data_IF_694688987178
#
_entry.id   IF_694688987178
#
_cell.length_a   1.000
_cell.length_b   1.000
_cell.length_c   1.000
_cell.angle_alpha   90.00
_cell.angle_beta   90.00
_cell.angle_gamma   90.00
#
_symmetry.space_group_name_H-M   'P 1'
#
loop_
_entity.id
_entity.type
_entity.pdbx_description
1 polymer ?
#
# COMPACT_ATOMS: atom_id res chain seq x y z
N UNK A 1 7.59 18.46 15.01
CA UNK A 1 7.10 18.27 13.89
C UNK A 1 7.14 19.63 12.98
N UNK A 2 7.49 19.20 12.08
CA UNK A 2 7.25 20.01 10.62
C UNK A 2 6.20 19.58 10.05
N UNK A 3 5.80 20.30 8.99
CA UNK A 3 4.73 19.99 8.03
C UNK A 3 4.64 19.03 7.32
N UNK A 4 4.26 18.56 6.74
CA UNK A 4 4.06 17.34 5.47
C UNK A 4 4.97 17.71 4.76
N UNK A 5 4.83 18.96 4.01
CA UNK A 5 5.21 20.28 3.03
C UNK A 5 6.86 20.38 3.52
N UNK A 6 6.96 20.04 4.46
CA UNK A 6 8.26 20.73 5.01
C UNK A 6 9.05 18.99 4.55
N UNK A 7 8.65 17.97 5.16
CA UNK A 7 9.25 16.77 5.01
C UNK A 7 9.20 16.25 3.99
N UNK A 8 7.98 16.51 3.08
CA UNK A 8 8.23 16.30 1.24
C UNK A 8 9.85 16.59 0.61
N UNK A 9 9.84 17.90 1.50
CA UNK A 9 10.67 18.77 0.75
C UNK A 9 12.18 18.33 0.77
N UNK A 10 12.29 17.80 2.62
CA UNK A 10 13.35 17.03 2.58
C UNK A 10 13.82 15.52 1.77
N UNK A 11 12.57 14.77 1.33
CA UNK A 11 12.39 13.32 0.96
C UNK A 11 12.98 13.64 -0.31
N UNK A 12 12.48 14.85 -1.39
CA UNK A 12 12.51 15.06 -2.86
C UNK A 12 14.37 15.72 -2.36
N UNK A 13 14.56 16.18 -1.55
CA UNK A 13 16.25 16.94 -1.67
C UNK A 13 16.85 15.56 -0.82
N UNK A 14 16.65 14.61 -0.69
CA UNK A 14 17.76 13.52 -0.22
C UNK A 14 18.37 13.36 -1.13
N UNK A 15 19.79 12.82 -0.75
CA UNK A 15 21.23 12.54 -1.94
C UNK A 15 20.95 11.16 -2.13
N UNK A 16 21.09 10.75 -3.09
CA UNK A 16 20.57 9.02 -3.46
C UNK A 16 21.89 8.03 -3.26
N UNK A 17 23.10 9.24 -3.83
CA UNK A 17 24.52 8.64 -3.30
C UNK A 17 24.99 8.33 -2.08
N UNK A 18 24.71 9.36 -0.88
CA UNK A 18 24.51 9.38 0.57
C UNK A 18 23.82 8.35 1.16
N UNK A 19 22.54 7.91 0.69
CA UNK A 19 21.91 6.76 0.96
C UNK A 19 22.44 5.65 0.50
N UNK A 20 23.32 5.54 -0.55
CA UNK A 20 23.78 4.01 -1.36
C UNK A 20 25.11 3.61 -0.37
N UNK A 21 25.71 4.48 -0.09
CA UNK A 21 26.45 4.89 1.13
C UNK A 21 26.33 4.33 2.50
N UNK A 22 25.42 4.39 3.03
CA UNK A 22 24.55 4.42 4.34
C UNK A 22 24.47 2.86 3.86
N UNK A 23 23.69 2.15 3.17
CA UNK A 23 23.31 0.67 3.18
C UNK A 23 24.73 0.06 2.83
N UNK A 24 25.34 0.76 1.43
CA UNK A 24 26.47 -0.32 1.53
C UNK A 24 27.69 -0.17 3.07
N UNK A 25 27.09 0.39 3.74
CA UNK A 25 28.43 0.76 5.19
C UNK A 25 27.55 -0.43 6.25
N UNK A 26 26.25 -0.56 6.14
CA UNK A 26 24.93 -1.57 7.21
C UNK A 26 25.54 -2.65 6.29
N UNK A 27 25.67 -2.93 5.10
CA UNK A 27 25.71 -4.24 4.22
C UNK A 27 24.30 -5.10 4.42
N UNK A 28 23.49 -5.43 3.24
CA UNK A 28 22.12 -6.19 2.78
C UNK A 28 22.54 -7.23 1.87
N UNK A 29 22.25 -8.32 1.82
CA UNK A 29 21.98 -9.39 0.60
C UNK A 29 20.68 -10.33 1.24
N UNK A 30 19.60 -10.11 0.30
CA UNK A 30 18.01 -11.11 0.37
C UNK A 30 18.58 -12.07 0.65
N UNK A 31 18.18 -13.17 1.30
CA UNK A 31 18.28 -14.58 1.61
C UNK A 31 17.20 -14.99 0.67
N UNK A 32 15.89 -14.95 0.71
CA UNK A 32 15.27 -14.82 0.47
C UNK A 32 14.28 -16.04 0.94
N UNK A 33 14.44 -15.56 2.82
CA UNK A 33 13.72 -16.46 3.95
C UNK A 33 12.16 -16.47 4.13
N UNK A 34 12.02 -15.37 3.16
CA UNK A 34 10.42 -15.36 3.27
C UNK A 34 9.54 -14.59 4.32
N UNK A 35 10.38 -14.35 5.65
CA UNK A 35 10.15 -13.61 6.69
C UNK A 35 9.20 -12.53 6.85
N UNK A 36 9.67 -11.61 5.75
CA UNK A 36 9.03 -10.40 5.41
C UNK A 36 7.75 -10.47 4.48
N UNK A 37 7.08 -11.58 4.06
CA UNK A 37 6.34 -11.72 3.78
C UNK A 37 5.15 -12.58 4.27
N UNK A 38 4.97 -13.28 5.25
CA UNK A 38 4.72 -14.09 6.11
C UNK A 38 3.91 -13.44 7.27
N UNK A 39 3.20 -13.94 7.94
CA UNK A 39 2.56 -13.64 9.23
C UNK A 39 3.52 -13.69 10.70
N UNK A 40 3.40 -12.47 11.68
CA UNK A 40 4.14 -12.43 12.82
C UNK A 40 3.29 -13.52 13.96
N UNK A 41 4.37 -13.98 14.40
CA UNK A 41 4.35 -14.70 15.81
C UNK A 41 5.03 -14.02 16.73
N UNK A 42 4.62 -13.96 18.06
CA UNK A 42 5.27 -12.75 19.13
C UNK A 42 6.64 -14.03 19.28
N UNK A 43 6.45 -15.14 19.24
CA UNK A 43 7.60 -15.87 20.25
C UNK A 43 8.63 -16.65 19.02
N UNK A 44 8.37 -15.79 17.67
CA UNK A 44 9.17 -16.45 16.65
C UNK A 44 10.38 -15.46 16.49
N UNK A 45 11.72 -16.06 15.70
CA UNK A 45 12.90 -15.00 15.37
C UNK A 45 12.05 -14.08 14.27
N UNK A 46 12.26 -12.63 13.92
CA UNK A 46 11.80 -11.72 12.87
C UNK A 46 11.03 -10.91 14.83
N UNK A 47 11.63 -10.64 15.97
CA UNK A 47 10.57 -10.45 17.19
C UNK A 47 10.56 -9.32 17.59
N UNK A 48 9.72 -8.52 16.86
CA UNK A 48 9.01 -6.80 17.01
C UNK A 48 8.21 -7.08 18.45
N UNK A 49 8.72 -6.89 19.75
CA UNK A 49 8.07 -6.85 20.68
C UNK A 49 6.25 -7.23 21.01
N UNK A 50 6.11 -7.90 21.38
CA UNK A 50 4.37 -7.58 21.99
C UNK A 50 4.12 -5.83 22.21
N UNK A 51 3.44 -5.43 21.46
CA UNK A 51 2.92 -4.18 21.51
C UNK A 51 1.98 -4.23 23.08
N UNK A 52 2.23 -3.38 23.79
CA UNK A 52 1.85 -2.99 25.13
C UNK A 52 0.32 -2.55 24.78
N UNK A 53 -0.94 -3.44 24.51
CA UNK A 53 -1.97 -2.91 24.51
C UNK A 53 -3.44 -3.93 23.43
N UNK A 54 -4.18 -3.96 24.83
CA UNK A 54 -5.39 -5.21 25.40
C UNK A 54 -5.16 -6.27 25.53
N UNK A 55 -5.21 -7.10 26.42
CA UNK A 55 -5.99 -7.11 27.24
C UNK A 55 -5.76 -7.69 28.42
N UNK A 56 -5.63 -7.13 29.67
CA UNK A 56 -5.81 -7.46 31.03
C UNK A 56 -6.30 -8.40 31.30
N UNK A 57 -6.40 -10.18 30.80
CA UNK A 57 -7.11 -11.20 31.86
C UNK A 57 -6.88 -12.35 32.33
N UNK A 58 -6.20 -12.75 33.57
CA UNK A 58 -6.34 -13.57 34.30
C UNK A 58 -5.26 -15.01 33.68
N UNK A 59 -4.49 -14.17 35.26
CA UNK A 59 -3.34 -15.34 35.55
C UNK A 59 -3.99 -16.36 36.05
N UNK A 60 -4.55 -17.50 35.38
CA UNK A 60 -4.45 -18.98 35.94
C UNK A 60 -3.25 -20.11 35.44
N UNK A 61 -1.93 -20.15 36.01
CA UNK A 61 -2.36 -21.82 36.01
C UNK A 61 -2.73 -22.71 35.52
N UNK A 62 -2.71 -23.51 34.41
CA UNK A 62 -2.48 -24.56 34.08
C UNK A 62 -1.79 -25.17 33.05
N UNK A 63 -0.85 -26.43 33.47
CA UNK A 63 0.07 -26.83 32.30
C UNK A 63 -1.13 -27.50 31.44
N UNK A 64 -1.36 -27.23 30.70
CA UNK A 64 -2.30 -28.25 29.68
C UNK A 64 -1.44 -28.46 28.54
N UNK A 65 -1.62 -29.85 27.57
CA UNK A 65 -0.84 -29.96 26.54
C UNK A 65 -1.42 -29.36 24.74
N UNK A 66 -0.13 -28.54 24.50
CA UNK A 66 -0.43 -27.73 22.96
C UNK A 66 -1.13 -28.81 22.58
N UNK A 67 -2.15 -28.29 22.31
CA UNK A 67 -3.30 -28.87 20.80
C UNK A 67 -2.14 -27.92 20.24
N UNK A 68 -1.79 -29.04 18.79
CA UNK A 68 -1.42 -27.88 17.94
C UNK A 68 -2.57 -27.37 16.73
N UNK A 69 -3.47 -27.02 17.02
CA UNK A 69 -4.51 -26.33 16.56
C UNK A 69 -4.47 -24.73 16.93
N UNK A 70 -3.97 -24.34 18.00
CA UNK A 70 -4.57 -23.03 18.76
C UNK A 70 -3.48 -21.84 18.18
N UNK A 71 -2.10 -22.40 17.57
CA UNK A 71 -1.15 -21.45 17.07
C UNK A 71 -1.18 -20.79 16.08
N UNK A 72 -2.40 -21.06 15.09
CA UNK A 72 -2.30 -19.74 14.41
C UNK A 72 -3.59 -18.64 14.71
N UNK A 73 -3.78 -18.84 15.69
CA UNK A 73 -5.04 -17.62 15.98
C UNK A 73 -3.90 -16.15 16.72
N UNK A 74 -2.61 -16.47 17.29
CA UNK A 74 -1.71 -16.48 17.77
C UNK A 74 -1.14 -15.08 17.18
N UNK A 75 -0.73 -15.37 15.56
CA UNK A 75 0.00 -14.63 14.34
C UNK A 75 -0.78 -13.35 14.03
N UNK A 76 -0.11 -12.48 13.84
CA UNK A 76 -0.64 -11.51 13.43
C UNK A 76 -0.21 -11.67 12.06
N UNK A 77 -1.54 -11.25 11.24
CA UNK A 77 -1.26 -11.84 9.66
C UNK A 77 -0.23 -10.63 8.91
N UNK A 78 0.37 -10.59 7.76
CA UNK A 78 1.37 -10.11 7.54
C UNK A 78 0.72 -8.21 6.71
N UNK A 79 1.52 -7.26 7.46
CA UNK A 79 0.69 -6.40 7.15
C UNK A 79 1.65 -5.30 6.64
N UNK A 80 1.65 -5.29 5.53
CA UNK A 80 2.89 -3.95 4.60
C UNK A 80 2.00 -3.47 3.90
N UNK A 81 1.89 -1.81 4.26
CA UNK A 81 1.21 -0.59 3.57
C UNK A 81 1.32 -0.85 2.22
N UNK A 82 0.21 -0.33 1.13
CA UNK A 82 0.19 -0.53 -0.20
C UNK A 82 -0.71 0.62 -0.49
N UNK A 83 -0.06 1.56 -1.43
CA UNK A 83 -0.97 2.60 -2.13
C UNK A 83 -1.92 2.39 -3.02
N UNK A 84 -2.49 3.54 -3.43
CA UNK A 84 -3.96 3.36 -4.65
C UNK A 84 -3.35 2.87 -5.74
N UNK A 85 -2.22 3.36 -6.58
CA UNK A 85 -1.23 2.73 -7.76
C UNK A 85 -0.77 1.64 -7.83
N UNK A 86 -0.46 1.33 -6.37
CA UNK A 86 0.49 0.44 -5.84
C UNK A 86 -0.27 -0.78 -6.04
N UNK A 87 -1.72 -0.97 -5.71
CA UNK A 87 -3.01 -2.08 -5.77
C UNK A 87 -3.35 -1.92 -7.23
N UNK A 88 -3.21 -1.21 -7.92
CA UNK A 88 -3.05 -1.44 -9.27
C UNK A 88 -2.43 -2.03 -10.35
N UNK A 89 -1.08 -1.53 -10.12
CA UNK A 89 0.27 -1.91 -10.69
C UNK A 89 0.37 -3.64 -10.26
N UNK A 90 0.04 -3.97 -9.03
CA UNK A 90 0.32 -5.77 -8.41
C UNK A 90 -1.05 -6.12 -9.12
N UNK A 91 -2.32 -5.27 -9.02
CA UNK A 91 -3.25 -5.99 -10.38
C UNK A 91 -2.94 -6.47 -11.30
N UNK A 92 -2.62 -5.47 -12.14
CA UNK A 92 -2.45 -5.90 -13.59
C UNK A 92 -1.24 -6.65 -13.57
N UNK A 93 -0.24 -6.63 -13.20
CA UNK A 93 1.01 -7.97 -12.82
C UNK A 93 -0.11 -8.98 -12.51
N UNK A 94 -0.11 -9.19 -11.07
CA UNK A 94 -0.68 -10.22 -11.56
C UNK A 94 -1.70 -10.91 -12.18
N UNK A 95 -2.52 -10.03 -12.71
CA UNK A 95 -3.60 -10.74 -13.96
C UNK A 95 -2.27 -11.23 -15.04
N UNK A 96 -1.09 -10.56 -15.35
CA UNK A 96 -0.48 -11.10 -16.43
C UNK A 96 0.36 -12.47 -16.34
N UNK A 97 0.56 -12.63 -14.77
CA UNK A 97 1.79 -13.60 -14.74
C UNK A 97 0.39 -14.97 -14.99
N UNK A 98 -0.81 -15.13 -13.87
CA UNK A 98 -1.85 -15.41 -13.67
C UNK A 98 -3.09 -15.83 -14.64
N UNK A 99 -3.33 -15.10 -15.86
CA UNK A 99 -4.55 -14.90 -16.72
C UNK A 99 -5.61 -14.86 -16.16
N UNK A 100 -6.01 -14.30 -15.25
CA UNK A 100 -7.00 -14.25 -14.42
C UNK A 100 -7.81 -12.76 -15.14
N UNK A 101 -8.51 -12.23 -13.75
CA UNK A 101 -8.72 -10.84 -13.76
C UNK A 101 -8.41 -10.70 -11.94
N UNK A 102 -7.71 -9.81 -11.55
CA UNK A 102 -7.91 -9.20 -10.39
C UNK A 102 -8.21 -8.03 -9.84
N UNK A 103 -9.28 -8.12 -9.19
CA UNK A 103 -9.33 -6.92 -8.21
C UNK A 103 -8.92 -6.65 -7.00
N UNK A 104 -9.49 -5.80 -6.72
CA UNK A 104 -8.51 -4.85 -5.27
C UNK A 104 -8.73 -5.53 -4.20
N UNK A 105 -9.67 -6.09 -3.62
CA UNK A 105 -9.82 -7.52 -2.96
C UNK A 105 -8.49 -8.64 -2.77
N UNK A 106 -8.00 -8.66 -4.28
CA UNK A 106 -7.51 -9.81 -4.62
C UNK A 106 -5.64 -9.57 -3.94
N UNK A 107 -5.49 -7.99 -3.90
CA UNK A 107 -4.35 -7.38 -3.62
C UNK A 107 -4.03 -6.91 -2.48
N UNK A 108 -5.33 -6.10 -1.93
CA UNK A 108 -5.65 -4.92 -0.86
C UNK A 108 -6.59 -5.58 0.06
N UNK A 109 -6.31 -5.27 1.50
CA UNK A 109 -7.12 -5.27 2.35
C UNK A 109 -7.30 -3.93 3.35
N UNK A 110 -8.46 -3.51 4.11
CA UNK A 110 -8.29 -2.39 4.78
C UNK A 110 -7.33 -2.77 5.63
N UNK A 111 -6.50 -1.47 6.46
CA UNK A 111 -5.38 -1.70 7.65
C UNK A 111 -6.60 -2.49 8.76
N UNK A 112 -6.01 -3.51 9.96
CA UNK A 112 -6.43 -4.00 11.03
C UNK A 112 -6.87 -2.51 11.78
N UNK A 113 -5.89 -1.61 12.00
CA UNK A 113 -6.39 -0.80 13.17
C UNK A 113 -7.67 0.38 13.01
N UNK A 114 -8.42 0.20 13.69
CA UNK A 114 -9.19 1.37 13.79
C UNK A 114 -10.70 0.77 13.29
N UNK A 115 -10.72 -0.83 13.36
CA UNK A 115 -11.58 -1.95 12.92
C UNK A 115 -12.03 -2.59 14.32
N UNK A 116 -13.54 -3.05 14.02
CA UNK A 116 -14.02 -3.79 15.37
C UNK A 116 -15.41 -4.75 14.58
N UNK A 117 -15.09 -6.08 15.20
CA UNK A 117 -15.88 -6.83 14.69
C UNK A 117 -17.41 -6.36 15.13
N UNK A 118 -18.26 -6.69 14.11
CA UNK A 118 -19.58 -6.15 14.55
C UNK A 118 -20.51 -7.49 15.17
N UNK A 119 -22.43 -7.19 15.02
CA UNK A 119 -22.41 -8.25 15.98
C UNK A 119 -22.30 -9.78 15.31
N UNK A 120 -22.47 -9.82 13.82
CA UNK A 120 -21.78 -10.95 12.65
C UNK A 120 -20.13 -11.09 12.89
N UNK A 121 -19.31 -10.75 13.60
CA UNK A 121 -17.89 -10.71 13.90
C UNK A 121 -17.47 -10.37 12.56
N UNK A 122 -18.07 -9.80 11.03
CA UNK A 122 -17.62 -9.26 9.94
C UNK A 122 -16.94 -7.51 10.57
N UNK A 123 -15.59 -7.21 10.29
CA UNK A 123 -14.96 -5.73 10.17
C UNK A 123 -15.67 -4.82 10.22
N UNK A 124 -15.97 -3.34 10.86
CA UNK A 124 -16.62 -2.22 10.86
C UNK A 124 -15.87 -1.03 11.44
N UNK A 125 -16.17 -0.45 11.10
CA UNK A 125 -15.47 1.29 11.37
C UNK A 125 -14.64 2.00 10.34
N UNK A 126 -13.89 2.55 10.66
CA UNK A 126 -12.74 3.50 9.84
C UNK A 126 -11.48 2.85 10.45
N UNK A 127 -10.45 3.04 8.96
CA UNK A 127 -9.39 2.72 9.20
C UNK A 127 -8.69 3.67 7.53
N UNK A 128 -7.31 4.00 7.83
CA UNK A 128 -6.28 4.86 6.62
C UNK A 128 -5.50 3.56 6.30
N UNK A 129 -5.46 3.84 5.04
CA UNK A 129 -4.46 3.09 3.99
C UNK A 129 -4.87 1.83 3.86
N UNK A 130 -4.10 1.16 3.08
CA UNK A 130 -4.22 -0.50 2.80
C UNK A 130 -3.31 -1.53 3.69
N UNK A 131 -3.33 -2.42 3.61
CA UNK A 131 -2.39 -3.35 3.85
C UNK A 131 -2.42 -4.50 2.67
N UNK A 132 -1.28 -5.19 1.93
CA UNK A 132 -1.34 -6.08 0.97
C UNK A 132 -2.19 -7.28 1.87
N UNK A 133 -3.03 -8.04 0.44
CA UNK A 133 -3.90 -8.82 0.99
C UNK A 133 -3.17 -10.40 1.28
N UNK A 134 -3.86 -11.14 2.59
CA UNK A 134 -3.12 -12.57 2.86
C UNK A 134 -3.70 -13.25 2.52
N UNK A 135 -3.59 -14.51 2.45
CA UNK A 135 -3.68 -15.88 2.30
C UNK A 135 -4.55 -16.37 3.73
N UNK A 136 -5.21 -17.51 4.12
CA UNK A 136 -5.74 -18.34 5.38
C UNK A 136 -4.65 -18.76 6.40
N UNK A 137 -3.61 -18.66 6.13
CA UNK A 137 -2.23 -18.94 7.08
C UNK A 137 -1.70 -17.31 7.68
N UNK A 138 -2.61 -16.34 6.57
CA UNK A 138 -1.78 -14.37 7.51
C UNK A 138 -0.72 -14.34 6.79
N UNK A 139 -0.25 -15.11 5.42
CA UNK A 139 0.88 -14.74 4.54
C UNK A 139 0.58 -13.84 3.30
N UNK A 140 1.17 -13.10 3.07
CA UNK A 140 0.92 -12.33 1.75
C UNK A 140 0.36 -13.24 0.50
N UNK A 141 -0.40 -13.07 0.11
CA UNK A 141 -0.91 -13.92 -1.26
C UNK A 141 -0.18 -14.21 -2.51
N UNK A 142 0.49 -13.36 -2.52
CA UNK A 142 1.53 -13.28 -3.68
C UNK A 142 2.80 -14.22 -3.32
N UNK A 143 3.22 -14.79 -2.12
CA UNK A 143 4.25 -15.52 -1.14
C UNK A 143 3.97 -16.82 -2.06
N UNK A 144 5.03 -17.46 -2.30
CA UNK A 144 5.11 -18.54 -2.51
C UNK A 144 6.53 -19.62 -1.94
N UNK A 145 6.61 -20.46 -1.62
CA UNK A 145 8.15 -20.89 -0.42
C UNK A 145 8.15 -22.26 -1.91
N UNK A 146 9.62 -22.45 -1.97
CA UNK A 146 9.69 -23.54 -2.58
C UNK A 146 11.18 -24.17 -2.35
N UNK A 147 11.51 -25.67 -1.38
CA UNK A 147 12.51 -25.69 -0.94
C UNK A 147 13.19 -24.94 -0.01
N UNK A 148 12.23 -24.33 0.58
CA UNK A 148 13.10 -23.46 1.62
C UNK A 148 13.46 -21.92 1.10
N UNK A 149 12.74 -21.57 -0.15
CA UNK A 149 13.29 -20.34 -0.71
C UNK A 149 11.73 -19.76 -0.92
N UNK A 150 11.95 -18.34 -0.48
CA UNK A 150 10.13 -17.67 -0.94
C UNK A 150 10.81 -16.95 -1.79
N UNK A 151 9.56 -16.68 -2.54
CA UNK A 151 9.65 -16.21 -3.99
C UNK A 151 8.44 -14.77 -3.79
N UNK A 152 8.42 -14.12 -4.26
CA UNK A 152 7.14 -13.22 -5.22
C UNK A 152 6.49 -13.31 -6.42
N UNK A 153 5.25 -13.85 -6.21
CA UNK A 153 5.09 -14.33 -7.75
C UNK A 153 4.59 -13.13 -8.58
N UNK A 154 4.80 -12.02 -8.05
CA UNK A 154 4.47 -10.48 -9.19
C UNK A 154 6.10 -9.48 -7.97
N UNK A 155 6.92 -10.37 -8.48
CA UNK A 155 8.26 -9.78 -8.03
C UNK A 155 8.41 -8.00 -8.33
N UNK A 156 8.10 -7.78 -9.96
CA UNK A 156 9.24 -6.70 -10.49
C UNK A 156 7.65 -5.64 -10.47
N UNK A 157 6.50 -6.18 -9.65
CA UNK A 157 5.45 -5.19 -9.37
C UNK A 157 5.57 -4.89 -7.60
N UNK A 158 6.05 -5.60 -6.54
CA UNK A 158 6.33 -5.36 -5.68
C UNK A 158 6.09 -3.85 -4.65
N UNK A 159 5.21 -3.64 -4.20
CA UNK A 159 4.91 -2.34 -3.51
C UNK A 159 6.94 -1.83 -3.06
N UNK A 160 6.80 -0.43 -3.06
CA UNK A 160 7.80 0.16 -2.65
C UNK A 160 8.28 -0.05 -0.82
N UNK A 161 7.17 -1.04 0.31
CA UNK A 161 7.76 -1.01 1.20
C UNK A 161 8.49 -2.00 1.20
N UNK A 162 7.62 -3.34 0.11
CA UNK A 162 8.50 -4.30 0.15
C UNK A 162 9.83 -4.62 -0.83
N UNK A 163 10.60 -3.47 -1.78
CA UNK A 163 11.11 -3.28 -2.17
C UNK A 163 12.44 -2.93 -1.58
N UNK A 164 12.13 -2.01 -0.94
CA UNK A 164 13.07 -1.65 0.30
C UNK A 164 13.53 -1.85 1.86
N UNK A 165 12.50 -3.20 1.96
CA UNK A 165 12.30 -4.09 2.94
C UNK A 165 14.11 -4.30 3.25
N UNK A 166 14.63 -4.50 4.61
CA UNK A 166 14.68 -3.73 5.95
C UNK A 166 15.19 -2.71 5.67
N UNK A 167 15.01 -1.33 4.75
CA UNK A 167 15.54 -0.17 5.03
C UNK A 167 14.55 0.63 5.34
N UNK A 168 14.28 2.06 5.96
CA UNK A 168 13.64 2.80 6.17
C UNK A 168 14.54 4.39 6.18
N UNK A 169 13.73 5.23 6.36
CA UNK A 169 14.60 6.73 6.38
C UNK A 169 13.91 7.33 7.43
N UNK A 170 14.51 8.08 8.30
CA UNK A 170 14.25 8.85 9.51
C UNK A 170 13.32 10.16 9.25
N UNK A 171 12.75 10.03 8.79
CA UNK A 171 11.88 11.51 8.42
C UNK A 171 10.65 11.21 8.94
N UNK A 172 9.79 12.46 9.67
CA UNK A 172 8.64 12.59 10.35
C UNK A 172 7.41 12.41 9.18
N UNK A 173 6.31 11.67 9.39
CA UNK A 173 5.85 11.26 8.35
C UNK A 173 6.19 10.14 7.15
N UNK A 174 7.16 9.30 7.18
CA UNK A 174 7.58 8.28 6.87
C UNK A 174 6.84 7.15 7.64
N UNK A 175 6.40 5.71 7.07
CA UNK A 175 5.66 4.53 7.87
C UNK A 175 7.26 3.71 7.99
N UNK A 176 7.67 3.46 9.21
CA UNK A 176 8.34 2.55 9.92
C UNK A 176 7.94 1.30 9.91
N UNK A 177 8.82 0.09 9.37
CA UNK A 177 8.86 -0.99 9.12
C UNK A 177 8.33 -1.45 11.29
N UNK A 178 7.41 -2.28 11.25
CA UNK A 178 7.44 -3.05 12.77
C UNK A 178 8.90 -3.34 13.19
N UNK A 179 9.16 -2.93 14.68
CA UNK A 179 9.98 -2.89 15.30
C UNK A 179 11.36 -1.75 15.67
N UNK A 180 11.65 -2.01 16.48
CA UNK A 180 13.16 -1.27 16.58
C UNK A 180 13.73 -1.21 15.58
N UNK A 181 14.67 -0.17 15.02
CA UNK A 181 15.54 -0.39 14.33
C UNK A 181 16.85 -1.05 14.90
N UNK A 182 17.40 -1.94 13.84
CA UNK A 182 18.35 -2.62 14.69
C UNK A 182 19.92 -2.58 14.44
N UNK A 183 20.07 -1.51 13.07
CA UNK A 183 20.72 -0.63 12.81
C UNK A 183 20.67 0.57 12.09
N UNK A 184 21.65 1.60 11.99
CA UNK A 184 21.18 2.67 11.66
C UNK A 184 22.55 3.74 10.64
N UNK A 185 22.82 4.15 9.79
CA UNK A 185 23.54 5.05 9.23
C UNK A 185 23.12 6.24 8.57
N UNK A 186 23.43 7.48 9.81
CA UNK A 186 22.99 8.66 9.08
C UNK A 186 21.33 8.74 9.16
N UNK A 187 20.46 8.91 8.21
CA UNK A 187 19.00 9.27 8.25
C UNK A 187 18.43 7.40 7.90
N UNK A 188 19.17 6.62 7.41
CA UNK A 188 18.87 5.08 7.09
C UNK A 188 18.55 4.74 8.23
N UNK A 189 17.85 3.46 8.29
CA UNK A 189 17.52 2.62 9.38
C UNK A 189 17.39 1.30 9.03
N UNK A 190 17.39 -0.08 9.47
CA UNK A 190 17.54 -0.73 9.30
C UNK A 190 16.87 -1.97 10.10
N UNK A 191 16.04 -2.76 9.62
CA UNK A 191 15.20 -2.98 10.50
C UNK A 191 14.97 -4.42 10.56
N UNK A 192 14.80 -5.37 11.57
CA UNK A 192 15.59 -6.99 11.75
C UNK A 192 14.95 -7.91 10.74
N UNK A 193 16.24 -8.46 10.04
CA UNK A 193 16.52 -9.19 8.78
C UNK A 193 17.60 -10.31 8.34
N UNK A 194 17.87 -11.23 8.40
CA UNK A 194 19.16 -12.52 8.33
C UNK A 194 19.52 -12.15 7.17
N UNK A 195 19.44 -11.28 6.12
CA UNK A 195 19.87 -10.47 5.39
C UNK A 195 21.15 -9.32 5.26
N UNK A 196 21.12 -8.93 6.70
CA UNK A 196 21.93 -7.51 7.40
C UNK A 196 23.42 -8.01 7.71
N UNK A 197 24.23 -6.85 7.06
CA UNK A 197 25.77 -7.25 7.80
C UNK A 197 26.31 -8.08 6.46
N UNK A 198 25.41 -8.73 5.45
CA UNK A 198 26.10 -9.65 3.92
C UNK A 198 26.90 -8.47 3.29
N UNK A 199 27.48 -8.68 2.42
CA UNK A 199 27.87 -7.55 1.21
C UNK A 199 26.87 -6.98 0.56
N UNK A 200 26.94 -6.42 -0.30
CA UNK A 200 26.00 -5.56 -1.21
C UNK A 200 27.02 -5.22 -2.45
N UNK A 201 26.56 -5.20 -3.59
CA UNK A 201 27.53 -4.28 -4.66
C UNK A 201 27.01 -2.95 -4.49
N UNK A 202 27.96 -1.99 -4.78
CA UNK A 202 27.37 -0.85 -5.34
C UNK A 202 26.22 -0.77 -5.87
N UNK A 203 25.97 -1.17 -7.26
CA UNK A 203 25.09 -1.13 -8.04
C UNK A 203 23.84 -1.68 -7.38
N UNK A 204 23.76 -2.45 -6.46
CA UNK A 204 22.39 -2.91 -5.90
C UNK A 204 22.43 -2.22 -4.83
N UNK A 205 23.14 -0.72 -4.25
CA UNK A 205 23.11 0.00 -3.10
C UNK A 205 22.49 1.18 -3.72
N UNK A 206 22.64 1.27 -4.52
CA UNK A 206 22.33 2.97 -5.45
C UNK A 206 20.87 2.58 -5.86
N UNK A 207 21.03 0.99 -6.66
CA UNK A 207 19.19 0.84 -6.76
C UNK A 207 18.19 0.69 -5.59
N UNK A 208 18.52 -0.06 -4.46
CA UNK A 208 18.07 0.40 -3.41
C UNK A 208 17.76 1.84 -2.42
N UNK A 209 18.71 2.33 -2.83
CA UNK A 209 19.14 3.76 -2.15
C UNK A 209 17.77 4.61 -3.35
N UNK A 210 18.14 5.04 -4.42
CA UNK A 210 16.94 4.91 -5.24
C UNK A 210 15.43 4.81 -5.19
N UNK A 211 15.26 3.16 -4.48
CA UNK A 211 13.86 3.08 -4.57
C UNK A 211 13.79 3.67 -2.53
N UNK A 212 14.32 3.52 -1.98
CA UNK A 212 14.35 3.78 -0.39
C UNK A 212 13.95 5.29 -0.91
N UNK A 213 14.74 6.34 -1.58
CA UNK A 213 14.36 7.92 -1.91
C UNK A 213 12.64 7.81 -2.59
N UNK A 214 12.26 7.15 -3.53
CA UNK A 214 10.96 7.08 -3.72
C UNK A 214 9.97 7.03 -3.04
N UNK A 215 10.28 5.93 -2.31
CA UNK A 215 9.14 5.63 -0.79
C UNK A 215 9.19 6.65 -0.22
N UNK A 216 9.99 7.17 0.04
CA UNK A 216 9.84 8.47 1.31
C UNK A 216 9.19 9.91 0.75
N UNK A 217 9.42 9.90 -0.59
CA UNK A 217 8.75 10.56 -1.49
C UNK A 217 7.19 10.60 -1.54
N UNK A 218 7.22 9.20 -1.89
CA UNK A 218 5.40 8.24 -1.96
C UNK A 218 4.76 8.50 -0.54
N UNK A 219 5.63 7.93 0.35
CA UNK A 219 4.70 7.78 1.55
C UNK A 219 3.96 9.15 1.96
N UNK A 220 5.19 10.28 1.94
CA UNK A 220 4.54 11.56 2.32
C UNK A 220 3.40 12.60 1.41
N UNK A 221 3.91 11.94 -0.03
CA UNK A 221 2.48 12.55 -0.75
C UNK A 221 1.41 11.70 -0.54
N UNK A 222 1.77 10.41 -0.20
CA UNK A 222 -0.24 9.82 0.35
C UNK A 222 -0.59 10.09 1.75
N UNK A 223 0.78 10.51 2.91
CA UNK A 223 -0.07 11.05 3.72
C UNK A 223 -0.83 12.66 3.39
N UNK A 224 -0.18 13.32 2.58
CA UNK A 224 -0.78 14.52 2.15
C UNK A 224 -2.27 14.22 1.25
N UNK A 225 -1.93 13.34 0.70
CA UNK A 225 -3.50 12.97 0.11
C UNK A 225 -4.54 12.87 1.05
N UNK A 226 -4.13 12.00 1.88
CA UNK A 226 -5.19 11.20 3.25
C UNK A 226 -5.63 12.65 4.08
N UNK A 227 -4.74 13.46 4.18
CA UNK A 227 -5.06 14.65 4.69
C UNK A 227 -6.01 15.70 4.26
N UNK A 228 -5.54 15.69 2.78
CA UNK A 228 -6.28 16.46 1.80
C UNK A 228 -7.82 16.33 1.13
N UNK A 229 -7.89 14.91 1.25
CA UNK A 229 -9.22 14.05 0.80
C UNK A 229 -9.98 13.45 2.15
N UNK A 230 -9.37 14.02 3.28
CA UNK A 230 -10.59 13.24 4.59
C UNK A 230 -11.99 13.88 4.16
N UNK A 231 -12.45 13.14 4.46
CA UNK A 231 -13.87 13.18 4.81
C UNK A 231 -15.04 12.30 5.96
N UNK A 232 -14.76 13.43 7.13
CA UNK A 232 -15.24 12.58 8.03
C UNK A 232 -16.78 12.17 8.29
N UNK A 233 -17.49 12.75 7.50
CA UNK A 233 -19.09 12.10 6.93
C UNK A 233 -19.04 10.91 5.96
N UNK A 234 -17.70 10.57 5.87
CA UNK A 234 -18.25 9.16 5.12
C UNK A 234 -18.75 8.19 5.28
N UNK A 235 -18.46 8.00 6.71
CA UNK A 235 -19.31 6.72 7.50
C UNK A 235 -20.62 6.45 7.63
N UNK A 236 -21.25 8.10 7.67
CA UNK A 236 -22.38 8.02 7.26
C UNK A 236 -23.13 7.78 6.06
N UNK A 237 -22.52 7.46 5.04
CA UNK A 237 -22.69 7.13 3.59
C UNK A 237 -22.66 5.29 3.73
N UNK A 238 -22.01 4.57 4.72
CA UNK A 238 -21.95 3.39 4.71
C UNK A 238 -22.65 2.42 5.15
N UNK A 239 -23.86 2.83 6.43
CA UNK A 239 -24.44 2.24 7.30
C UNK A 239 -23.87 1.24 8.30
N UNK A 240 -22.36 1.90 8.42
CA UNK A 240 -21.63 0.69 9.66
C UNK A 240 -20.65 -0.15 9.00
N UNK A 241 -20.73 -0.09 7.44
CA UNK A 241 -19.80 -0.65 6.97
C UNK A 241 -18.64 -0.05 7.32
N UNK A 242 -17.38 -0.81 7.05
CA UNK A 242 -15.83 -0.36 6.91
C UNK A 242 -16.11 0.85 6.06
N UNK A 243 -14.84 1.84 6.34
CA UNK A 243 -14.63 3.11 5.79
C UNK A 243 -13.21 3.22 5.40
N UNK A 244 -12.33 3.07 4.18
CA UNK A 244 -10.95 3.31 4.53
C UNK A 244 -10.59 4.61 3.79
N UNK A 245 -10.07 5.31 4.62
CA UNK A 245 -9.20 6.82 4.26
C UNK A 245 -7.92 6.50 3.19
N UNK A 246 -7.65 6.54 1.80
CA UNK A 246 -6.31 6.51 1.74
C UNK A 246 -6.33 8.27 0.42
N UNK A 247 -5.11 8.29 -0.05
CA UNK A 247 -5.09 9.61 -0.94
C UNK A 247 -5.77 10.15 -1.93
N UNK A 248 -6.55 9.14 -2.30
CA UNK A 248 -7.57 9.52 -3.19
C UNK A 248 -9.40 9.57 -2.50
N UNK A 249 -9.21 10.12 -1.31
CA UNK A 249 -10.02 9.96 -0.44
C UNK A 249 -11.24 8.79 0.07
N UNK A 250 -12.20 8.59 0.60
CA UNK A 250 -13.06 7.56 1.39
C UNK A 250 -13.19 6.41 0.23
N UNK A 251 -13.09 4.98 0.83
CA UNK A 251 -13.30 4.03 -0.44
C UNK A 251 -14.26 3.18 0.59
N UNK A 252 -14.77 2.10 -0.15
CA UNK A 252 -15.18 1.05 1.02
C UNK A 252 -14.05 -0.03 0.74
N UNK A 253 -14.51 -1.30 1.71
CA UNK A 253 -13.33 -2.27 1.68
C UNK A 253 -12.88 -3.11 0.64
N UNK A 254 -13.86 -2.80 -0.68
CA UNK A 254 -13.23 -3.50 -1.98
C UNK A 254 -13.02 -2.22 -3.28
N UNK A 255 -12.35 -1.17 -1.82
CA UNK A 255 -11.31 -0.31 -3.16
C UNK A 255 -12.63 1.06 -4.01
N UNK A 256 -13.87 0.31 -4.01
CA UNK A 256 -15.08 1.38 -4.36
C UNK A 256 -14.83 2.63 -3.93
N UNK A 257 -14.32 3.82 -4.34
CA UNK A 257 -14.71 5.31 -4.09
C UNK A 257 -15.95 5.24 -3.42
N UNK A 258 -16.54 6.40 -1.95
CA UNK A 258 -17.33 6.36 -1.52
C UNK A 258 -17.61 8.04 -1.82
N UNK A 259 -18.68 8.01 -3.02
CA UNK A 259 -18.65 9.52 -3.47
C UNK A 259 -19.66 10.59 -2.24
N UNK A 260 -19.15 11.61 -2.20
CA UNK A 260 -19.61 13.04 -1.21
C UNK A 260 -20.39 13.10 -1.79
N UNK A 261 -21.99 12.96 -1.07
CA UNK A 261 -23.13 13.63 -1.14
C UNK A 261 -23.44 14.80 -2.05
N UNK A 262 -23.79 14.45 -3.27
CA UNK A 262 -24.45 15.49 -4.45
C UNK A 262 -24.95 16.63 -3.59
N UNK A 263 -24.05 18.07 -3.62
CA UNK A 263 -24.84 18.95 -3.25
C UNK A 263 -24.22 20.22 -3.60
N UNK A 264 -23.90 20.19 -4.67
CA UNK A 264 -24.25 21.62 -5.47
C UNK A 264 -23.82 21.79 -7.33
N UNK A 265 -24.66 20.50 -7.58
CA UNK A 265 -25.10 21.12 -9.13
C UNK A 265 -26.09 21.98 -9.38
N UNK A 266 -24.77 23.69 -9.60
CA UNK A 266 -25.77 24.93 -9.57
C UNK A 266 -26.81 24.58 -10.44
N UNK A 267 -28.31 25.01 -10.11
CA UNK A 267 -29.20 25.09 -11.19
C UNK A 267 -28.79 26.29 -12.61
N UNK A 268 -28.13 25.23 -13.56
CA UNK A 268 -28.00 26.24 -14.90
C UNK A 268 -29.72 26.61 -14.92
N UNK A 269 -30.28 27.48 -14.59
CA UNK A 269 -30.76 28.21 -16.22
C UNK A 269 -31.51 27.94 -17.28
N UNK A 270 -32.33 27.00 -17.47
CA UNK A 270 -32.89 26.43 -18.89
C UNK A 270 -33.42 27.83 -19.83
N UNK A 271 -32.25 28.12 -20.35
CA UNK A 271 -32.45 29.08 -21.45
C UNK A 271 -33.10 28.88 -22.36
N UNK A 272 -34.43 28.86 -22.56
CA UNK A 272 -34.74 28.51 -24.16
C UNK A 272 -34.19 28.95 -25.36
N UNK A 273 -33.77 27.97 -26.08
CA UNK A 273 -33.43 28.46 -27.27
C UNK A 273 -34.37 27.84 -28.54
N UNK A 274 -35.40 28.98 -28.84
CA UNK A 274 -36.06 28.84 -30.05
C UNK A 274 -36.07 28.18 -31.10
N UNK A 275 -36.42 27.29 -32.05
CA UNK A 275 -36.00 27.10 -33.10
C UNK A 275 -36.07 27.63 -34.64
N UNK A 276 -34.96 27.00 -35.53
CA UNK A 276 -34.90 27.15 -36.77
C UNK A 276 -35.71 26.09 -37.58
N UNK A 277 -37.21 26.62 -38.24
CA UNK A 277 -37.35 25.20 -39.38
C UNK A 277 -36.32 25.39 -40.38
N UNK A 278 -36.68 24.67 -41.36
CA UNK A 278 -35.26 24.71 -42.26
C UNK A 278 -35.76 26.06 -43.76
N UNK A 279 -34.65 25.62 -44.61
CA UNK A 279 -35.04 25.92 -46.28
C UNK A 279 -34.01 24.75 -46.95
N UNK A 280 -34.91 23.93 -47.71
CA UNK A 280 -34.35 23.05 -48.61
C UNK A 280 -34.61 23.65 -49.97
N UNK A 281 -33.60 23.72 -50.53
CA UNK A 281 -33.15 23.76 -52.38
C UNK A 281 -31.71 24.06 -52.71
N UNK A 282 -31.25 23.40 -53.60
CA UNK A 282 -31.39 22.36 -54.50
C UNK A 282 -30.20 21.78 -55.28
N UNK A 283 -30.33 20.70 -56.16
CA UNK A 283 -29.59 19.98 -56.84
C UNK A 283 -28.36 20.75 -58.16
N UNK A 284 -26.97 20.12 -58.37
CA UNK A 284 -26.31 20.30 -59.41
C UNK A 284 -25.07 19.75 -59.43
N UNK A 285 -24.85 18.90 -59.22
CA UNK A 285 -23.43 18.49 -59.41
C UNK A 285 -22.24 18.98 -60.65
N UNK A 286 -20.91 19.06 -60.45
CA UNK A 286 -20.21 18.44 -61.60
C UNK A 286 -18.61 18.37 -61.38
N UNK A 287 -18.04 16.99 -62.13
CA UNK A 287 -16.89 16.36 -62.14
C UNK A 287 -16.01 17.37 -62.58
N UNK A 288 -14.64 16.85 -62.37
CA UNK A 288 -13.23 17.24 -62.43
C UNK A 288 -12.31 17.04 -61.09
N UNK A 289 -11.65 15.82 -61.44
CA UNK A 289 -10.35 15.83 -61.91
C UNK A 289 -9.26 17.04 -62.40
N UNK A 290 -8.11 16.88 -61.30
CA UNK A 290 -6.54 17.28 -61.57
C UNK A 290 -5.59 17.69 -60.26
N UNK A 291 -4.89 16.55 -60.74
CA UNK A 291 -3.26 16.11 -59.47
C UNK A 291 -2.87 17.86 -59.32
N UNK A 292 -1.77 17.46 -58.14
CA UNK A 292 -0.55 17.20 -58.88
C UNK A 292 -0.22 16.26 -58.25
N UNK A 293 1.16 15.53 -58.02
CA UNK A 293 2.63 15.89 -58.80
C UNK A 293 3.42 16.53 -58.41
N UNK A 294 4.66 15.64 -57.91
CA UNK A 294 6.02 16.26 -57.13
C UNK A 294 5.82 16.53 -55.82
#
# INVERSE_FOLDING_TARGET
MESLEAELARARGLDAGDLADAIESIGFECTRCGGCCTGYAPDEPGGAPAGEGVDERDERDERDERDERDERDEREPHTATVFPDEVREVADAAEVEFGGSYDWRDVARPMPFGLSPDEEGAPAGETFEWALATDECGDCTFYEEEGGRGACTVHDARPLICRTYPFSVALDGTSQPMGEAVDTEGIVRAHECEGLGRDITRDDAEALAAALKERAVRELEEAIGVRDNYDPAASDRTGGDVVVFDSEGPKKADGTPINGSEGDEGAGDGSEVGGNAGDGSEVGGNAGDEGPGD
#
